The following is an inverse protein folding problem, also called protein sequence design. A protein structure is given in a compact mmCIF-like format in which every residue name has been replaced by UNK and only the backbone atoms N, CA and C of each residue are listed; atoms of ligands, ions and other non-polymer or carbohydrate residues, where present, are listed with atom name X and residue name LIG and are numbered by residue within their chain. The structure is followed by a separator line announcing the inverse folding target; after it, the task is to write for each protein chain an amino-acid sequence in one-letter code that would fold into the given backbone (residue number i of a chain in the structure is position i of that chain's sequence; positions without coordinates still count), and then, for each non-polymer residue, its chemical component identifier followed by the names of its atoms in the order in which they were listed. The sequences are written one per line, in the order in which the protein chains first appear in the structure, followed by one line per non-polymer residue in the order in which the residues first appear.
data_IF_974451803620
#
_entry.id   IF_974451803620
#
_cell.length_a   1.000
_cell.length_b   1.000
_cell.length_c   1.000
_cell.angle_alpha   90.00
_cell.angle_beta   90.00
_cell.angle_gamma   90.00
#
_symmetry.space_group_name_H-M   'P 1'
#
loop_
_entity.id
_entity.type
_entity.pdbx_description
1 polymer ?
#
# COMPACT_ATOMS: atom_id res chain seq x y z
N UNK A 1 38.21 -36.90 5.99
CA UNK A 1 37.09 -36.46 5.25
C UNK A 1 35.78 -35.72 6.19
N UNK A 2 35.86 -34.71 6.83
CA UNK A 2 34.82 -34.15 7.16
C UNK A 2 34.15 -33.33 6.77
N UNK A 3 33.03 -32.95 5.90
CA UNK A 3 32.04 -32.48 4.92
C UNK A 3 31.24 -31.29 6.13
N UNK A 4 31.72 -29.98 5.81
CA UNK A 4 30.83 -28.43 5.52
C UNK A 4 29.55 -28.92 5.36
N UNK A 5 28.73 -28.24 6.32
CA UNK A 5 27.69 -27.53 6.49
C UNK A 5 27.48 -26.48 6.63
N UNK A 6 27.99 -25.32 6.38
CA UNK A 6 27.89 -24.00 6.17
C UNK A 6 26.44 -23.41 5.54
N UNK A 7 25.42 -23.50 7.11
CA UNK A 7 24.40 -22.54 6.54
C UNK A 7 24.78 -21.39 6.19
N UNK A 8 24.57 -20.92 4.89
CA UNK A 8 24.58 -19.51 4.74
C UNK A 8 23.05 -18.56 4.75
N UNK A 9 22.65 -18.24 6.04
CA UNK A 9 21.60 -17.34 5.94
C UNK A 9 21.65 -15.97 4.75
N UNK A 10 21.57 -16.25 4.05
CA UNK A 10 21.23 -15.15 2.86
C UNK A 10 20.04 -14.23 3.48
N UNK A 11 20.40 -13.68 4.64
CA UNK A 11 19.31 -12.04 5.06
C UNK A 11 18.93 -11.25 3.78
N UNK A 12 18.18 -11.74 2.94
CA UNK A 12 17.67 -11.12 1.80
C UNK A 12 17.43 -9.38 2.55
N UNK A 13 18.51 -8.71 2.20
CA UNK A 13 17.78 -7.20 2.78
C UNK A 13 17.14 -6.64 1.25
N UNK A 14 15.80 -6.63 1.78
CA UNK A 14 15.15 -5.68 0.45
C UNK A 14 15.28 -4.46 0.20
N UNK A 15 16.31 -4.37 -0.95
CA UNK A 15 16.78 -3.18 -0.90
C UNK A 15 15.67 -2.17 -2.08
N UNK A 16 14.46 -1.82 -1.44
CA UNK A 16 14.25 -0.64 -2.21
C UNK A 16 14.22 0.20 -3.00
N UNK A 17 15.92 0.61 -2.67
CA UNK A 17 16.54 1.65 -3.95
C UNK A 17 16.62 1.36 -5.34
N UNK A 18 16.58 -0.18 -5.85
CA UNK A 18 16.99 -0.17 -7.38
C UNK A 18 15.62 -0.98 -7.94
N UNK A 19 14.46 -0.37 -7.43
CA UNK A 19 13.10 -1.16 -8.16
C UNK A 19 12.66 0.00 -9.53
N UNK A 20 13.03 0.00 -10.35
CA UNK A 20 12.57 1.28 -11.53
C UNK A 20 11.17 2.01 -11.34
N UNK A 21 10.68 2.43 -11.13
CA UNK A 21 9.37 3.78 -11.10
C UNK A 21 8.63 3.20 -12.71
N UNK A 22 7.47 2.97 -12.77
CA UNK A 22 6.46 2.94 -11.65
C UNK A 22 6.66 1.28 -11.12
N UNK A 23 6.14 1.80 -9.55
CA UNK A 23 5.98 0.69 -8.31
C UNK A 23 4.78 0.36 -8.33
N UNK A 24 4.08 -0.73 -8.92
CA UNK A 24 3.02 -1.12 -8.61
C UNK A 24 2.70 -1.74 -7.67
N UNK A 25 1.62 -1.41 -6.62
CA UNK A 25 1.63 -2.52 -5.72
C UNK A 25 -0.08 -3.49 -5.51
N UNK A 26 0.25 -4.29 -5.09
CA UNK A 26 -0.69 -5.22 -4.62
C UNK A 26 -1.52 -5.49 -3.41
N UNK A 27 -2.87 -5.06 -3.36
CA UNK A 27 -3.37 -4.91 -2.16
C UNK A 27 -4.31 -5.75 -2.21
N UNK A 28 -4.54 -6.77 -1.36
CA UNK A 28 -5.17 -7.89 -1.24
C UNK A 28 -5.39 -8.79 -2.56
N UNK A 29 -6.43 -8.41 -3.48
CA UNK A 29 -5.96 -9.02 -4.83
C UNK A 29 -5.07 -8.61 -5.78
N UNK A 30 -4.17 -9.64 -6.63
CA UNK A 30 -3.66 -9.63 -7.62
C UNK A 30 -4.73 -9.01 -9.17
N UNK A 31 -4.15 -9.10 -10.07
CA UNK A 31 -4.67 -8.68 -10.99
C UNK A 31 -5.97 -9.75 -11.67
N UNK A 32 -7.00 -8.67 -12.23
CA UNK A 32 -8.30 -9.79 -12.52
C UNK A 32 -8.31 -10.79 -13.12
N UNK A 33 -9.03 -12.16 -12.59
CA UNK A 33 -8.84 -13.20 -13.18
C UNK A 33 -7.86 -13.90 -13.16
N UNK A 34 -6.66 -13.58 -11.74
CA UNK A 34 -5.34 -14.33 -11.75
C UNK A 34 -5.14 -14.60 -10.49
N UNK A 35 -5.40 -15.18 -10.08
CA UNK A 35 -4.69 -15.29 -8.57
C UNK A 35 -3.37 -16.61 -8.33
N UNK A 36 -2.64 -16.68 -9.30
CA UNK A 36 -1.44 -17.58 -9.84
C UNK A 36 -0.67 -16.78 -8.64
N UNK A 37 0.51 -17.48 -8.42
CA UNK A 37 1.94 -17.09 -7.90
C UNK A 37 2.24 -15.79 -8.77
N UNK A 38 2.22 -15.99 -10.00
CA UNK A 38 2.75 -15.08 -11.46
C UNK A 38 2.33 -14.19 -11.20
N UNK A 39 1.21 -13.89 -11.14
CA UNK A 39 -0.40 -12.79 -10.55
C UNK A 39 -0.12 -12.03 -10.02
N UNK A 40 0.91 -12.47 -8.52
CA UNK A 40 0.82 -11.43 -7.52
C UNK A 40 2.57 -11.04 -7.83
N UNK A 41 3.32 -12.11 -8.29
CA UNK A 41 4.58 -11.51 -9.07
C UNK A 41 4.61 -10.49 -9.77
N UNK A 42 3.70 -10.08 -10.44
CA UNK A 42 3.52 -8.91 -11.54
C UNK A 42 3.94 -7.34 -10.66
N UNK A 43 3.69 -7.77 -9.47
CA UNK A 43 3.20 -6.42 -8.43
C UNK A 43 5.35 -5.84 -7.56
N UNK A 44 5.46 -5.04 -7.56
CA UNK A 44 6.54 -4.82 -7.20
C UNK A 44 6.66 -4.29 -5.52
N UNK A 45 5.18 -4.59 -4.94
CA UNK A 45 4.37 -4.44 -3.54
C UNK A 45 3.54 -5.66 -3.34
N UNK A 46 3.66 -6.99 -2.72
CA UNK A 46 2.82 -7.68 -2.31
C UNK A 46 2.17 -7.56 -1.06
N UNK A 47 0.60 -7.06 -0.70
CA UNK A 47 0.55 -7.47 0.58
C UNK A 47 -1.07 -8.09 0.42
N UNK A 48 -1.54 -8.89 1.40
CA UNK A 48 -2.80 -9.69 1.25
C UNK A 48 -3.30 -10.23 2.75
N UNK A 49 -4.27 -10.81 2.98
CA UNK A 49 -4.45 -11.46 4.37
C UNK A 49 -3.47 -12.79 4.43
N UNK A 50 -3.16 -13.38 5.82
CA UNK A 50 -2.34 -14.33 5.93
C UNK A 50 -2.79 -15.47 5.55
N UNK A 51 -4.38 -15.21 5.28
CA UNK A 51 -5.18 -16.65 4.34
C UNK A 51 -4.69 -16.65 2.47
N UNK A 52 -4.28 -15.02 2.07
CA UNK A 52 -3.96 -15.13 1.16
C UNK A 52 -2.45 -15.96 0.89
N UNK A 53 -1.26 -16.09 1.87
CA UNK A 53 -0.39 -17.08 1.97
C UNK A 53 -0.69 -18.40 2.28
N UNK A 54 -1.93 -18.94 2.29
CA UNK A 54 -2.19 -19.84 2.72
C UNK A 54 -1.60 -20.56 4.34
N UNK A 55 -1.94 -19.31 5.38
CA UNK A 55 -1.51 -19.45 6.35
C UNK A 55 -3.19 -19.54 7.48
N UNK A 56 -2.86 -20.76 8.23
CA UNK A 56 -4.53 -20.80 9.05
C UNK A 56 -3.87 -20.92 10.56
N UNK A 57 -4.37 -19.94 11.44
CA UNK A 57 -4.67 -20.11 12.89
C UNK A 57 -4.65 -21.04 13.30
N UNK A 58 -3.81 -20.92 14.55
CA UNK A 58 -3.80 -22.44 15.28
C UNK A 58 -4.63 -22.84 16.64
N UNK A 59 -5.85 -21.80 16.55
CA UNK A 59 -6.54 -22.42 17.51
C UNK A 59 -7.83 -21.52 17.15
N UNK A 60 -9.16 -21.93 17.99
CA UNK A 60 -10.50 -21.35 17.76
C UNK A 60 -10.41 -20.56 19.46
N UNK A 61 -11.46 -19.66 19.37
CA UNK A 61 -12.17 -18.96 18.51
C UNK A 61 -10.96 -18.18 17.97
N UNK A 62 -10.75 -17.88 16.60
CA UNK A 62 -9.80 -17.25 15.79
C UNK A 62 -9.18 -15.97 16.35
N UNK A 63 -9.80 -15.01 16.94
CA UNK A 63 -9.28 -14.07 17.69
C UNK A 63 -8.19 -14.25 19.02
N UNK A 64 -8.52 -15.93 19.41
CA UNK A 64 -7.37 -15.97 20.70
C UNK A 64 -5.83 -16.81 19.87
N UNK A 65 -6.26 -15.86 18.65
CA UNK A 65 -4.40 -17.28 17.52
C UNK A 65 -3.60 -16.65 18.19
N UNK A 66 -2.17 -17.79 18.33
CA UNK A 66 -1.34 -17.28 19.08
C UNK A 66 0.16 -17.82 18.05
N UNK A 67 -0.25 -17.69 16.74
CA UNK A 67 0.41 -17.54 15.50
C UNK A 67 -0.77 -18.83 14.62
N UNK A 68 0.72 -19.64 13.65
CA UNK A 68 -0.45 -20.67 12.82
C UNK A 68 0.14 -22.08 13.11
N UNK A 69 -0.41 -22.62 12.27
CA UNK A 69 -0.30 -24.26 12.20
C UNK A 69 0.60 -24.65 11.00
N UNK A 70 1.27 -25.61 11.95
CA UNK A 70 2.68 -25.86 11.84
C UNK A 70 2.52 -26.30 10.03
N UNK A 71 1.59 -26.71 9.40
CA UNK A 71 1.16 -27.43 7.93
C UNK A 71 0.97 -25.72 6.91
N UNK A 72 0.57 -25.08 7.61
CA UNK A 72 0.14 -23.89 7.06
C UNK A 72 1.08 -23.00 7.11
N UNK A 73 2.36 -23.26 8.33
CA UNK A 73 3.16 -22.01 7.78
C UNK A 73 4.40 -22.81 6.97
N UNK A 74 4.48 -24.37 6.85
CA UNK A 74 5.20 -24.75 5.49
C UNK A 74 4.72 -24.51 4.62
N UNK A 75 3.96 -25.02 3.91
CA UNK A 75 2.86 -24.40 2.88
C UNK A 75 3.26 -22.77 2.30
N UNK A 76 3.33 -21.70 3.32
CA UNK A 76 3.40 -20.25 3.34
C UNK A 76 4.53 -20.40 2.71
N UNK A 77 5.34 -20.99 3.62
CA UNK A 77 6.56 -20.35 3.59
C UNK A 77 7.64 -21.50 1.99
N UNK A 78 6.96 -22.05 1.02
CA UNK A 78 6.81 -22.50 0.34
C UNK A 78 6.68 -21.52 -1.03
N UNK A 79 5.07 -21.08 -0.83
CA UNK A 79 4.48 -19.72 -1.46
C UNK A 79 5.64 -18.81 -1.81
N UNK A 80 6.19 -18.42 -0.71
CA UNK A 80 7.00 -17.18 -0.14
C UNK A 80 8.14 -17.56 -1.12
N UNK A 81 8.33 -18.67 -1.52
CA UNK A 81 9.94 -19.17 -2.08
C UNK A 81 10.02 -19.08 -3.50
N UNK A 82 8.14 -19.46 -4.16
CA UNK A 82 8.05 -19.07 -5.33
C UNK A 82 7.92 -17.86 -5.68
N UNK A 83 7.56 -16.72 -4.96
CA UNK A 83 7.10 -15.50 -4.99
C UNK A 83 8.25 -14.93 -5.33
N UNK A 84 9.41 -15.34 -4.08
CA UNK A 84 11.06 -14.82 -4.38
C UNK A 84 11.75 -15.46 -5.71
N UNK A 85 11.48 -16.20 -6.30
CA UNK A 85 11.74 -16.93 -7.49
C UNK A 85 11.47 -16.03 -8.50
N UNK A 86 10.44 -15.27 -8.99
CA UNK A 86 10.02 -14.79 -9.50
C UNK A 86 10.18 -13.45 -9.36
N UNK A 87 10.17 -12.78 -8.56
CA UNK A 87 10.40 -11.57 -8.05
C UNK A 87 10.74 -11.13 -6.52
N UNK A 88 12.31 -11.25 -6.53
CA UNK A 88 12.95 -11.23 -5.26
C UNK A 88 13.17 -10.06 -4.42
N UNK A 89 12.85 -8.98 -5.38
CA UNK A 89 13.15 -7.54 -4.74
C UNK A 89 11.50 -7.29 -3.82
N UNK A 90 10.76 -7.82 -4.04
CA UNK A 90 9.23 -6.86 -3.92
C UNK A 90 9.04 -7.07 -2.62
N UNK A 91 8.69 -6.09 -1.65
CA UNK A 91 8.43 -6.61 -0.15
C UNK A 91 7.11 -7.25 0.08
N UNK A 92 7.22 -8.29 0.63
CA UNK A 92 5.85 -9.20 1.15
C UNK A 92 5.18 -9.10 1.91
N UNK A 93 4.36 -8.83 2.35
CA UNK A 93 3.63 -8.02 3.51
C UNK A 93 2.36 -9.18 3.99
N UNK A 94 2.01 -9.18 5.08
CA UNK A 94 0.10 -9.90 5.36
C UNK A 94 0.09 -8.88 5.89
N UNK A 95 -1.60 -8.37 6.17
CA UNK A 95 -2.60 -8.06 7.27
C UNK A 95 -2.59 -8.84 8.15
N UNK A 96 -2.77 -8.19 9.21
CA UNK A 96 -3.20 -8.13 10.48
C UNK A 96 -4.35 -7.30 10.74
N UNK A 97 -5.48 -8.29 10.92
CA UNK A 97 -6.82 -7.47 11.67
C UNK A 97 -6.07 -7.24 13.50
N UNK A 98 -6.28 -5.77 13.62
CA UNK A 98 -5.76 -5.61 15.31
C UNK A 98 -6.74 -4.79 15.77
N UNK A 99 -7.49 -3.55 14.60
CA UNK A 99 -8.36 -2.78 15.12
C UNK A 99 -9.80 -3.09 15.50
N UNK A 100 -10.08 -3.70 14.79
CA UNK A 100 -11.16 -4.21 14.73
C UNK A 100 -11.03 -5.96 14.72
N UNK A 101 -12.39 -6.82 15.22
CA UNK A 101 -12.53 -8.43 14.84
C UNK A 101 -13.78 -8.11 14.06
N UNK A 102 -13.81 -9.66 13.77
CA UNK A 102 -15.66 -9.83 13.24
C UNK A 102 -15.91 -10.58 14.42
N UNK A 103 -17.45 -10.59 14.47
CA UNK A 103 -18.17 -10.62 15.91
C UNK A 103 -18.01 -12.29 16.22
N UNK A 104 -17.83 -13.15 15.68
CA UNK A 104 -17.19 -14.65 15.70
C UNK A 104 -16.07 -15.06 16.38
N UNK A 105 -15.24 -14.08 16.22
CA UNK A 105 -14.11 -14.22 16.07
C UNK A 105 -13.36 -14.04 17.74
N UNK A 106 -14.21 -13.87 18.78
CA UNK A 106 -14.11 -14.06 20.44
C UNK A 106 -15.46 -13.83 20.71
N UNK A 107 -16.03 -14.74 22.04
CA UNK A 107 -17.09 -14.39 23.12
C UNK A 107 -17.64 -13.65 22.70
N UNK A 108 -19.02 -13.01 23.12
CA UNK A 108 -19.50 -11.72 23.00
C UNK A 108 -19.29 -10.81 24.34
N UNK A 109 -18.83 -11.54 25.50
CA UNK A 109 -18.21 -10.92 26.73
C UNK A 109 -16.91 -10.93 26.98
N UNK A 110 -16.10 -11.20 25.88
CA UNK A 110 -14.47 -11.02 26.10
C UNK A 110 -13.96 -9.94 26.29
N UNK A 111 -13.19 -9.09 26.61
CA UNK A 111 -12.75 -7.78 28.15
C UNK A 111 -12.14 -7.28 26.63
N UNK A 112 -11.96 -8.35 25.88
CA UNK A 112 -11.00 -7.29 24.30
C UNK A 112 -11.93 -6.67 23.80
N UNK A 113 -12.93 -6.74 23.92
CA UNK A 113 -13.90 -5.76 22.72
C UNK A 113 -13.87 -4.37 23.47
N UNK A 114 -14.07 -3.23 22.71
CA UNK A 114 -13.77 -2.40 23.08
C UNK A 114 -15.59 -1.65 23.49
N UNK A 115 -15.89 -1.54 24.26
CA UNK A 115 -17.37 -0.90 24.90
C UNK A 115 -17.48 0.50 25.38
N UNK A 116 -18.53 0.67 25.11
CA UNK A 116 -19.44 1.99 25.08
C UNK A 116 -20.92 1.92 25.64
N UNK A 117 -21.02 2.52 26.91
CA UNK A 117 -22.54 2.22 27.67
C UNK A 117 -22.71 0.62 27.58
N UNK A 118 -21.77 -0.38 28.06
CA UNK A 118 -22.11 -1.92 28.06
C UNK A 118 -21.92 -2.51 26.75
N UNK A 119 -21.88 -1.62 25.65
CA UNK A 119 -21.74 -2.65 24.05
C UNK A 119 -20.99 -2.55 23.51
N UNK A 120 -20.91 -3.46 22.70
CA UNK A 120 -19.90 -3.45 21.59
C UNK A 120 -19.90 -2.40 20.73
N UNK A 121 -18.11 -1.95 20.48
CA UNK A 121 -18.68 -1.00 19.55
C UNK A 121 -18.49 -1.28 18.29
N UNK A 122 -19.51 -1.09 17.08
CA UNK A 122 -19.47 -1.69 15.92
C UNK A 122 -18.32 -0.46 14.59
N UNK A 123 -17.38 -1.16 14.54
CA UNK A 123 -16.94 -0.58 13.07
C UNK A 123 -17.40 -0.69 11.34
N UNK A 124 -17.25 -1.70 11.09
CA UNK A 124 -18.02 -1.96 10.21
C UNK A 124 -19.29 -3.04 9.93
N UNK A 125 -20.39 -3.51 9.40
CA UNK A 125 -21.41 -4.30 9.55
C UNK A 125 -20.56 -5.96 9.41
N UNK A 126 -21.27 -6.63 10.71
CA UNK A 126 -20.19 -7.57 11.80
C UNK A 126 -18.86 -7.27 11.63
N UNK A 127 -18.62 -6.65 12.13
CA UNK A 127 -17.12 -6.25 12.69
C UNK A 127 -17.51 -5.17 13.92
N UNK A 128 -16.02 -5.57 14.88
CA UNK A 128 -16.47 -5.14 16.20
C UNK A 128 -14.87 -4.24 16.46
N UNK A 129 -15.11 -2.58 17.17
CA UNK A 129 -13.55 -2.63 17.97
C UNK A 129 -13.31 -3.13 18.80
N UNK A 130 -11.93 -3.64 18.69
CA UNK A 130 -11.04 -3.82 20.03
C UNK A 130 -10.49 -2.57 20.42
N UNK A 131 -10.60 -3.12 22.32
CA UNK A 131 -9.85 -2.61 23.24
C UNK A 131 -8.42 -2.02 23.12
N UNK A 132 -7.40 -0.99 22.41
CA UNK A 132 -6.33 -1.33 22.35
C UNK A 132 -5.32 -0.52 23.50
N UNK A 133 -6.54 -0.13 24.64
CA UNK A 133 -5.99 0.12 25.90
C UNK A 133 -5.98 -1.05 26.88
N UNK A 134 -6.32 -2.35 26.38
CA UNK A 134 -5.85 -3.59 27.36
C UNK A 134 -4.91 -3.70 26.70
N UNK A 135 -3.99 -4.20 27.46
CA UNK A 135 -2.32 -4.32 27.12
C UNK A 135 -2.36 -5.56 27.18
N UNK A 136 -2.96 -7.02 27.61
CA UNK A 136 -3.17 -8.31 26.85
C UNK A 136 -3.30 -8.52 25.51
N UNK A 137 -4.54 -7.65 25.29
CA UNK A 137 -4.85 -8.09 23.84
C UNK A 137 -3.85 -7.23 22.99
N UNK A 138 -2.87 -5.98 23.15
CA UNK A 138 -2.13 -5.19 22.24
C UNK A 138 -0.67 -6.54 22.59
N UNK A 139 -0.53 -7.18 23.68
CA UNK A 139 0.93 -8.30 23.11
C UNK A 139 0.45 -9.72 22.76
N UNK A 140 -1.39 -9.53 22.29
CA UNK A 140 -1.26 -10.79 21.16
C UNK A 140 -0.79 -10.57 19.84
N UNK A 141 -1.68 -9.36 19.41
CA UNK A 141 -1.47 -8.77 18.33
C UNK A 141 0.11 -8.86 18.14
N UNK A 142 0.93 -7.79 19.00
CA UNK A 142 2.36 -8.36 18.92
C UNK A 142 3.14 -9.50 18.39
N UNK A 143 2.86 -10.76 19.35
CA UNK A 143 3.16 -11.94 19.41
C UNK A 143 2.42 -12.22 17.85
N UNK A 144 1.45 -12.42 17.18
CA UNK A 144 1.01 -12.96 16.11
C UNK A 144 2.08 -12.09 15.35
N UNK A 145 2.55 -11.00 15.08
CA UNK A 145 3.29 -9.89 14.19
C UNK A 145 4.54 -10.93 14.59
N UNK A 146 5.46 -11.20 15.46
CA UNK A 146 6.49 -11.87 15.67
C UNK A 146 6.39 -13.08 14.70
N UNK A 147 5.14 -13.82 14.75
CA UNK A 147 4.65 -15.36 14.12
C UNK A 147 4.80 -15.24 12.73
N UNK A 148 4.60 -13.56 11.94
CA UNK A 148 4.49 -13.71 10.72
C UNK A 148 5.98 -13.53 9.86
N UNK A 149 6.95 -12.68 11.13
CA UNK A 149 8.44 -13.03 10.83
C UNK A 149 8.78 -14.26 10.71
N UNK A 150 8.66 -14.56 11.80
CA UNK A 150 8.83 -16.78 11.79
C UNK A 150 8.45 -17.16 10.74
N UNK A 151 7.70 -17.03 9.83
CA UNK A 151 6.91 -17.56 8.95
C UNK A 151 8.27 -17.28 7.68
N UNK A 152 8.89 -16.03 7.57
CA UNK A 152 9.45 -15.53 6.40
C UNK A 152 8.85 -14.39 5.62
N UNK A 153 8.08 -13.57 6.03
CA UNK A 153 7.52 -12.47 5.56
C UNK A 153 8.39 -11.20 5.82
N UNK A 154 8.58 -10.31 4.88
CA UNK A 154 9.21 -8.98 5.36
C UNK A 154 8.45 -8.09 5.96
N UNK A 155 7.27 -8.02 6.20
CA UNK A 155 6.30 -7.09 6.75
C UNK A 155 5.17 -7.72 7.25
N UNK A 156 4.23 -6.01 7.77
CA UNK A 156 2.79 -6.71 8.26
C UNK A 156 2.03 -5.03 7.98
N UNK A 157 0.71 -5.08 7.11
CA UNK A 157 0.04 -4.48 7.18
C UNK A 157 -0.88 -4.36 8.68
N UNK A 158 -1.12 -2.92 8.86
CA UNK A 158 -2.53 -2.29 9.70
C UNK A 158 -3.19 -1.73 8.91
N UNK A 159 -4.86 -2.00 9.16
CA UNK A 159 -5.67 -0.91 8.32
C UNK A 159 -5.81 -0.45 9.59
N UNK A 160 -7.08 1.03 9.22
CA UNK A 160 -7.27 1.81 9.90
C UNK A 160 -6.60 2.91 11.02
N UNK A 161 -5.70 3.14 10.31
CA UNK A 161 -4.78 3.91 11.29
C UNK A 161 -6.13 4.94 12.33
N UNK A 162 -5.79 5.28 13.20
CA UNK A 162 -6.62 6.54 13.56
C UNK A 162 -6.40 7.50 14.77
N UNK A 163 -6.29 8.58 14.92
CA UNK A 163 -6.70 9.18 15.77
C UNK A 163 -6.59 8.97 17.32
N UNK A 164 -5.71 8.45 17.33
CA UNK A 164 -5.77 7.64 18.90
C UNK A 164 -4.08 7.54 19.35
N UNK A 165 -3.30 8.47 19.40
CA UNK A 165 -1.94 8.61 18.99
C UNK A 165 -1.38 8.00 20.68
N UNK A 166 -2.18 7.81 21.63
CA UNK A 166 -1.36 7.45 23.13
C UNK A 166 -1.34 5.39 22.71
N UNK A 167 -2.17 4.72 22.55
CA UNK A 167 -2.34 3.50 22.41
C UNK A 167 -1.41 2.91 20.98
N UNK A 168 -1.87 3.70 19.72
CA UNK A 168 -1.07 3.32 18.57
C UNK A 168 0.85 3.51 19.01
N UNK A 169 1.35 4.91 19.33
CA UNK A 169 2.23 4.61 19.68
C UNK A 169 3.03 3.73 20.68
N UNK A 170 2.19 3.56 22.17
CA UNK A 170 2.35 1.95 22.68
C UNK A 170 2.43 0.88 22.17
N UNK A 171 1.49 0.47 20.98
CA UNK A 171 1.45 -0.39 20.24
C UNK A 171 2.81 -1.12 19.26
N UNK A 172 3.00 0.43 18.53
CA UNK A 172 4.04 0.38 17.64
C UNK A 172 5.17 0.41 18.45
N UNK A 173 5.97 0.43 19.38
CA UNK A 173 7.26 0.40 20.41
C UNK A 173 7.06 -0.83 20.45
N UNK A 174 5.99 -1.66 21.44
CA UNK A 174 6.10 -3.01 21.22
C UNK A 174 6.07 -3.65 20.39
N UNK A 175 5.57 -3.62 19.11
CA UNK A 175 5.79 -3.99 17.87
C UNK A 175 7.38 -4.29 17.07
N UNK A 176 7.90 -2.93 17.26
CA UNK A 176 9.46 -2.55 17.20
C UNK A 176 10.17 -3.86 18.07
N UNK A 177 9.99 -3.48 19.12
CA UNK A 177 10.62 -4.27 20.20
C UNK A 177 10.54 -5.81 19.96
N UNK A 178 9.56 -6.44 19.39
CA UNK A 178 9.50 -7.87 19.49
C UNK A 178 10.14 -8.37 17.71
N UNK A 179 10.12 -8.00 16.74
CA UNK A 179 10.16 -7.79 15.43
C UNK A 179 11.56 -7.07 14.72
N UNK A 180 12.34 -6.30 15.44
CA UNK A 180 13.47 -5.12 15.08
C UNK A 180 12.98 -4.11 14.03
N UNK A 181 13.96 -3.67 13.76
CA UNK A 181 14.01 -2.97 12.31
C UNK A 181 13.72 -3.21 11.32
N UNK A 182 14.44 -4.10 10.86
CA UNK A 182 14.23 -4.48 9.40
C UNK A 182 12.61 -5.07 8.80
N UNK A 183 12.07 -5.04 9.99
CA UNK A 183 10.82 -5.87 9.58
C UNK A 183 10.14 -4.74 9.18
N UNK A 184 9.27 -4.65 8.05
CA UNK A 184 8.39 -3.77 7.47
C UNK A 184 7.08 -3.29 8.18
N UNK A 185 6.79 -2.27 8.24
CA UNK A 185 5.56 -1.87 9.23
C UNK A 185 4.56 -0.82 7.73
N UNK A 186 3.45 -1.22 7.59
CA UNK A 186 2.76 -0.14 6.30
C UNK A 186 1.23 -0.22 7.13
N UNK A 187 0.77 1.06 7.44
CA UNK A 187 -0.44 1.20 7.82
C UNK A 187 -1.78 2.05 7.02
N UNK A 188 -2.61 1.71 7.06
CA UNK A 188 -3.67 2.72 6.01
C UNK A 188 -4.16 4.13 6.86
N UNK A 189 -3.97 5.27 6.62
CA UNK A 189 -4.03 5.80 7.05
C UNK A 189 -5.74 6.53 6.38
N UNK A 190 -6.32 5.84 5.31
CA UNK A 190 -7.46 5.67 4.61
C UNK A 190 -7.24 7.46 4.23
N UNK A 191 -8.22 8.29 4.09
CA UNK A 191 -8.16 9.65 3.44
C UNK A 191 -7.17 10.42 4.52
N UNK A 192 -6.88 10.37 5.64
CA UNK A 192 -6.34 11.38 6.97
C UNK A 192 -5.13 11.72 6.41
N UNK A 193 -4.94 12.53 5.10
CA UNK A 193 -3.36 13.02 5.03
C UNK A 193 -2.93 13.71 5.97
N UNK A 194 -1.26 13.32 6.39
CA UNK A 194 -0.91 14.43 7.48
C UNK A 194 -1.28 14.15 8.77
N UNK A 195 -2.88 13.73 9.04
CA UNK A 195 -2.69 13.58 10.32
C UNK A 195 -2.54 12.14 11.53
N UNK A 196 -1.54 11.20 10.77
CA UNK A 196 -1.08 10.71 11.91
C UNK A 196 0.27 10.52 11.66
N UNK A 197 1.40 11.66 11.83
CA UNK A 197 2.55 11.60 11.66
C UNK A 197 3.07 11.06 12.90
N UNK A 198 2.63 10.84 13.84
CA UNK A 198 2.75 10.65 15.51
C UNK A 198 3.39 9.44 15.33
N UNK A 199 2.65 8.45 13.92
CA UNK A 199 2.60 6.82 13.65
C UNK A 199 4.64 6.79 13.09
N UNK A 200 4.70 7.46 11.84
CA UNK A 200 5.45 7.50 11.27
C UNK A 200 6.98 7.05 11.68
N UNK A 201 7.50 7.51 12.46
CA UNK A 201 9.01 7.47 13.12
C UNK A 201 9.09 5.73 13.61
N UNK A 202 7.73 5.00 13.83
CA UNK A 202 7.55 3.72 14.02
C UNK A 202 7.63 2.76 12.61
N UNK A 203 7.01 3.56 11.50
CA UNK A 203 6.44 2.97 10.20
C UNK A 203 7.23 2.87 9.16
N UNK A 204 7.41 1.82 8.08
CA UNK A 204 8.15 2.29 6.73
C UNK A 204 7.19 2.61 5.59
N UNK A 205 5.68 2.34 5.96
CA UNK A 205 5.20 3.27 4.94
C UNK A 205 3.39 3.96 5.71
N UNK A 206 3.33 4.44 5.08
CA UNK A 206 1.66 5.23 4.96
C UNK A 206 1.24 4.78 3.26
N UNK A 207 -0.36 4.21 3.49
CA UNK A 207 -1.23 4.10 2.74
C UNK A 207 -2.50 4.84 2.58
N UNK A 208 -2.44 5.51 1.40
CA UNK A 208 -3.66 6.35 1.20
C UNK A 208 -4.63 5.97 0.59
N UNK A 209 -5.99 5.76 1.30
CA UNK A 209 -7.43 4.84 0.14
C UNK A 209 -7.93 6.52 -0.45
N UNK A 210 -8.20 6.09 -1.57
CA UNK A 210 -8.73 7.07 -2.98
C UNK A 210 -9.51 8.08 -2.45
N UNK A 211 -10.21 8.47 -1.09
CA UNK A 211 -10.50 9.35 -0.73
C UNK A 211 -9.41 10.31 -0.51
N UNK A 212 -8.81 10.73 -0.47
CA UNK A 212 -7.47 11.67 -0.36
C UNK A 212 -7.51 12.26 -1.27
N UNK A 213 -8.57 11.86 -2.47
CA UNK A 213 -8.07 13.17 -3.51
C UNK A 213 -9.48 13.35 -4.56
N UNK A 214 -10.83 12.82 -3.22
CA UNK A 214 -12.33 12.87 -4.25
C UNK A 214 -12.70 14.59 -4.13
N UNK A 215 -12.66 14.39 -5.04
CA UNK A 215 -13.23 16.28 -5.26
C UNK A 215 -12.40 17.21 -4.78
N UNK A 216 -11.26 17.03 -4.95
CA UNK A 216 -9.63 18.03 -4.42
C UNK A 216 -9.41 18.95 -5.66
N UNK A 217 -9.47 19.72 -5.38
CA UNK A 217 -8.67 21.00 -5.99
C UNK A 217 -8.00 21.79 -5.77
N UNK A 218 -7.52 21.99 -4.06
CA UNK A 218 -6.52 22.74 -3.50
C UNK A 218 -5.12 21.22 -3.04
N UNK A 219 -4.46 21.73 -3.50
CA UNK A 219 -2.91 20.52 -3.61
C UNK A 219 -1.95 20.79 -2.73
N UNK A 220 -1.76 21.90 -2.63
CA UNK A 220 -0.64 22.47 -1.60
C UNK A 220 -0.34 22.03 -0.78
N UNK A 221 -1.38 21.97 0.34
CA UNK A 221 -1.48 21.60 1.91
C UNK A 221 -1.32 19.74 1.37
N UNK A 222 -2.06 19.25 0.79
CA UNK A 222 -1.99 17.81 0.39
C UNK A 222 -0.30 17.20 0.46
N UNK A 223 -0.27 17.86 -0.47
CA UNK A 223 1.45 17.88 -1.05
C UNK A 223 2.12 17.89 0.34
N UNK A 224 2.35 18.60 0.91
CA UNK A 224 3.13 18.99 1.48
C UNK A 224 2.98 18.64 3.31
N UNK A 225 1.99 17.79 3.26
CA UNK A 225 1.44 17.03 4.10
C UNK A 225 1.97 15.71 4.43
N UNK A 226 1.79 15.09 2.81
CA UNK A 226 2.25 13.38 2.89
C UNK A 226 4.07 13.48 2.29
N UNK A 227 4.93 14.83 1.45
CA UNK A 227 6.32 14.71 1.87
C UNK A 227 6.82 14.50 3.01
N UNK A 228 6.07 15.46 4.37
CA UNK A 228 6.22 15.66 5.54
C UNK A 228 6.04 14.36 6.14
N UNK A 229 4.85 13.48 6.03
CA UNK A 229 5.27 11.89 6.63
C UNK A 229 6.02 11.32 6.04
N UNK A 230 6.26 11.34 4.59
CA UNK A 230 7.69 10.54 3.82
C UNK A 230 8.69 11.17 4.76
N UNK A 231 9.33 11.98 5.06
CA UNK A 231 10.19 12.37 5.35
C UNK A 231 10.16 11.92 6.88
N UNK A 232 9.74 11.62 7.57
CA UNK A 232 9.05 11.12 8.94
C UNK A 232 9.57 9.36 9.32
N UNK A 233 9.27 8.69 7.82
CA UNK A 233 9.48 7.14 7.50
C UNK A 233 10.72 6.72 8.07
N UNK A 234 10.53 5.48 8.38
CA UNK A 234 11.95 4.62 8.32
C UNK A 234 12.05 4.25 6.77
N UNK A 235 13.05 3.64 7.01
CA UNK A 235 13.70 2.85 5.54
C UNK A 235 13.80 1.97 5.56
N UNK A 236 13.71 1.35 4.24
CA UNK A 236 13.22 1.31 3.33
C UNK A 236 11.90 2.02 3.25
N UNK A 237 11.31 2.99 2.45
CA UNK A 237 9.99 3.31 2.56
C UNK A 237 8.79 2.80 1.47
N UNK A 238 8.60 2.69 2.13
CA UNK A 238 7.05 1.26 1.22
C UNK A 238 5.65 2.03 1.03
N UNK A 239 5.52 3.16 1.13
CA UNK A 239 4.06 4.21 1.49
C UNK A 239 3.19 4.06 0.04
N UNK A 240 2.49 3.81 -0.22
CA UNK A 240 1.42 3.64 -1.10
C UNK A 240 0.03 4.76 -1.47
N UNK A 241 -0.27 5.02 -2.73
CA UNK A 241 -1.46 5.78 -3.15
C UNK A 241 -2.26 4.82 -3.70
N UNK A 242 -3.45 4.93 -3.05
CA UNK A 242 -4.17 3.79 -3.64
C UNK A 242 -5.14 4.72 -4.32
N UNK A 243 -6.00 4.39 -5.54
CA UNK A 243 -7.17 5.35 -5.98
C UNK A 243 -8.12 4.02 -6.59
N UNK A 244 -9.17 4.77 -6.40
CA UNK A 244 -10.50 3.88 -6.65
C UNK A 244 -11.22 4.40 -7.80
N UNK A 245 -11.34 3.76 -8.80
CA UNK A 245 -11.87 3.63 -10.23
C UNK A 245 -13.46 4.47 -9.80
N UNK A 246 -14.39 3.68 -8.77
CA UNK A 246 -15.91 4.39 -8.43
C UNK A 246 -15.71 5.15 -6.98
N UNK A 247 -15.98 6.43 -7.00
CA UNK A 247 -15.46 7.02 -5.87
C UNK A 247 -17.15 7.45 -5.16
N UNK A 248 -17.84 6.03 -5.32
CA UNK A 248 -19.10 6.20 -4.92
C UNK A 248 -18.92 5.87 -3.08
N UNK A 249 -19.69 6.72 -2.17
CA UNK A 249 -19.32 6.63 -0.51
C UNK A 249 -19.22 5.64 -0.22
N UNK A 250 -19.93 4.38 -0.77
CA UNK A 250 -19.92 2.62 -0.53
C UNK A 250 -20.05 1.91 -1.65
N UNK A 251 -19.02 2.33 -2.25
CA UNK A 251 -18.31 1.67 -3.64
C UNK A 251 -17.45 0.55 -2.70
N UNK A 252 -17.91 -1.27 -3.09
CA UNK A 252 -17.76 -2.20 -2.56
C UNK A 252 -18.22 -2.33 -1.47
N UNK A 253 -18.96 -1.97 -0.54
CA UNK A 253 -19.00 -2.27 0.81
C UNK A 253 -19.62 -3.29 0.84
N UNK A 254 -19.82 -4.36 1.92
CA UNK A 254 -20.57 -5.68 2.04
C UNK A 254 -21.69 -4.80 2.12
N UNK A 255 -22.75 -5.35 1.34
CA UNK A 255 -24.23 -5.63 0.83
C UNK A 255 -24.62 -4.72 -0.31
N UNK A 256 -23.28 -4.08 -1.03
CA UNK A 256 -23.40 -3.17 -2.42
C UNK A 256 -23.95 -4.29 -3.44
N UNK A 257 -24.79 -4.18 -4.41
CA UNK A 257 -25.21 -5.32 -5.21
C UNK A 257 -23.94 -5.22 -6.34
N UNK A 258 -22.59 -4.00 -6.39
CA UNK A 258 -22.18 -3.54 -7.18
C UNK A 258 -20.45 -4.21 -7.12
N UNK A 259 -20.69 -4.82 -5.56
CA UNK A 259 -19.67 -5.43 -5.10
C UNK A 259 -19.17 -6.17 -5.58
N UNK A 260 -17.32 -5.69 -6.55
CA UNK A 260 -16.60 -6.70 -7.06
C UNK A 260 -17.33 -6.94 -8.89
N UNK A 261 -17.65 -6.07 -9.33
CA UNK A 261 -18.28 -5.61 -10.70
C UNK A 261 -17.38 -4.70 -11.30
N UNK A 262 -16.57 -4.65 -12.13
CA UNK A 262 -15.97 -3.37 -12.78
C UNK A 262 -16.62 -2.23 -12.99
N UNK A 263 -16.26 -1.09 -12.18
CA UNK A 263 -16.76 0.06 -12.91
C UNK A 263 -16.84 0.45 -14.11
N UNK A 264 -17.99 1.63 -14.77
CA UNK A 264 -16.91 2.47 -15.79
C UNK A 264 -15.89 3.02 -15.68
N UNK A 265 -15.06 2.64 -16.72
CA UNK A 265 -13.29 3.22 -17.20
C UNK A 265 -13.58 4.72 -17.21
N UNK A 266 -12.38 5.20 -16.46
CA UNK A 266 -11.88 6.39 -16.01
C UNK A 266 -10.41 6.25 -16.06
N UNK A 267 -9.85 6.43 -17.66
CA UNK A 267 -8.71 6.60 -18.18
C UNK A 267 -8.12 7.60 -17.71
N UNK A 268 -8.62 8.88 -17.49
CA UNK A 268 -7.85 10.42 -17.05
C UNK A 268 -8.16 10.24 -15.56
N UNK A 269 -8.76 9.70 -14.73
CA UNK A 269 -8.30 9.43 -13.05
C UNK A 269 -7.33 8.64 -12.97
N UNK A 270 -7.03 7.22 -13.62
CA UNK A 270 -5.83 6.55 -13.66
C UNK A 270 -4.76 7.58 -14.13
N UNK A 271 -4.86 8.03 -14.79
CA UNK A 271 -3.58 8.96 -15.68
C UNK A 271 -2.66 10.15 -14.74
N UNK A 272 -3.82 10.80 -14.55
CA UNK A 272 -3.29 11.79 -13.14
C UNK A 272 -3.05 11.46 -12.22
N UNK A 273 -3.41 10.29 -11.49
CA UNK A 273 -2.69 9.80 -9.90
C UNK A 273 -2.05 8.71 -10.11
N UNK A 274 -1.65 8.03 -11.08
CA UNK A 274 -0.54 7.67 -11.46
C UNK A 274 0.60 8.81 -11.77
N UNK A 275 0.74 9.66 -12.77
CA UNK A 275 1.54 10.85 -12.48
C UNK A 275 1.54 11.59 -11.09
N UNK A 276 0.53 11.90 -10.61
CA UNK A 276 0.47 11.96 -8.85
C UNK A 276 1.56 11.48 -8.54
N UNK A 277 1.34 10.01 -7.92
CA UNK A 277 2.27 9.64 -7.46
C UNK A 277 3.94 9.31 -7.90
N UNK A 278 3.76 9.36 -9.34
CA UNK A 278 5.27 9.45 -9.84
C UNK A 278 5.96 11.37 -9.21
N UNK A 279 5.13 11.81 -9.51
CA UNK A 279 5.75 13.50 -9.10
C UNK A 279 5.94 13.69 -7.85
N UNK A 280 4.77 13.55 -6.32
CA UNK A 280 4.73 14.32 -5.43
C UNK A 280 6.09 13.31 -4.38
N UNK A 281 6.07 12.28 -4.57
CA UNK A 281 7.02 11.87 -3.47
C UNK A 281 7.53 9.90 -4.36
N UNK A 282 7.92 9.50 -3.06
CA UNK A 282 8.43 7.92 -3.21
C UNK A 282 7.55 6.72 -2.93
N UNK A 283 6.48 7.02 -3.42
CA UNK A 283 5.17 5.85 -3.58
C UNK A 283 4.93 4.75 -4.82
N UNK A 284 4.38 3.44 -3.73
CA UNK A 284 3.90 2.85 -4.58
C UNK A 284 2.58 3.02 -5.18
N UNK A 285 1.89 2.23 -6.46
CA UNK A 285 0.34 3.21 -6.86
C UNK A 285 -0.05 2.00 -7.07
N UNK A 286 -1.17 1.80 -6.97
CA UNK A 286 -2.77 1.06 -6.84
C UNK A 286 -3.67 1.97 -7.82
N UNK A 287 -4.11 1.72 -8.56
CA UNK A 287 -5.42 1.88 -9.17
C UNK A 287 -6.27 0.93 -9.22
N UNK A 288 -7.10 0.88 -8.94
CA UNK A 288 -8.32 -0.14 -8.12
C UNK A 288 -9.63 0.17 -8.58
N UNK A 289 -10.73 -0.86 -8.01
CA UNK A 289 -12.23 -0.83 -8.51
C UNK A 289 -12.74 -0.05 -7.73
N UNK A 290 -12.31 -0.18 -6.66
CA UNK A 290 -13.18 -0.18 -5.22
C UNK A 290 -12.92 -0.83 -3.97
N UNK A 291 -13.53 -0.75 -2.41
CA UNK A 291 -12.39 -1.44 -1.48
C UNK A 291 -12.97 -3.15 -1.77
N UNK A 292 -13.17 -3.36 -3.04
CA UNK A 292 -12.85 -4.81 -3.27
C UNK A 292 -11.11 -5.06 -3.87
N UNK A 293 -10.37 -3.97 -3.77
CA UNK A 293 -8.96 -3.80 -4.43
C UNK A 293 -8.67 -4.81 -5.90
N UNK A 294 -9.85 -5.11 -6.41
CA UNK A 294 -9.53 -5.89 -7.69
C UNK A 294 -9.40 -4.60 -8.79
N UNK A 295 -8.26 -4.96 -9.36
CA UNK A 295 -8.04 -3.89 -10.60
C UNK A 295 -7.23 -4.77 -11.76
N UNK A 296 -7.24 -4.17 -13.46
CA UNK A 296 -6.26 -4.78 -14.25
C UNK A 296 -4.92 -3.69 -14.51
N UNK A 297 -4.03 -5.03 -15.22
CA UNK A 297 -2.89 -4.37 -15.56
C UNK A 297 -2.87 -3.47 -16.63
N UNK A 298 -2.19 -2.48 -16.72
CA UNK A 298 -2.09 -1.58 -17.56
C UNK A 298 -0.87 -1.22 -18.21
N UNK A 299 -0.39 -0.86 -19.34
CA UNK A 299 0.93 -1.23 -20.39
C UNK A 299 1.38 -0.04 -19.64
N UNK A 300 1.30 1.47 -18.97
CA UNK A 300 1.84 2.10 -18.70
C UNK A 300 2.99 1.53 -17.30
N UNK A 301 2.09 0.55 -16.70
CA UNK A 301 3.20 0.06 -15.33
C UNK A 301 4.33 -0.75 -15.99
N UNK A 302 4.45 -1.26 -17.47
CA UNK A 302 5.54 -1.80 -17.33
C UNK A 302 6.33 -0.50 -18.45
N UNK A 303 6.39 0.38 -18.55
CA UNK A 303 7.10 1.64 -18.76
C UNK A 303 8.85 1.68 -18.16
N UNK A 304 8.82 1.16 -17.11
CA UNK A 304 10.14 1.11 -16.41
C UNK A 304 10.93 2.28 -16.74
N UNK A 305 10.76 3.08 -16.30
CA UNK A 305 11.01 4.39 -16.13
C UNK A 305 12.38 5.08 -15.71
N UNK A 306 12.79 4.40 -14.47
CA UNK A 306 14.00 3.59 -14.15
C UNK A 306 14.22 4.54 -12.46
N UNK A 307 15.24 5.27 -11.96
CA UNK A 307 14.78 5.79 -10.64
C UNK A 307 14.78 7.50 -11.00
N UNK A 308 14.29 8.14 -9.76
CA UNK A 308 14.17 9.34 -9.89
C UNK A 308 15.83 10.23 -9.99
N UNK A 309 16.03 11.18 -10.93
CA UNK A 309 17.01 12.23 -10.41
C UNK A 309 17.36 13.35 -9.51
N UNK A 310 15.91 13.64 -9.50
CA UNK A 310 15.55 14.78 -8.52
C UNK A 310 14.28 14.57 -7.86
N UNK A 311 13.96 15.55 -6.62
CA UNK A 311 12.56 15.12 -6.52
C UNK A 311 11.74 16.24 -7.21
N UNK A 312 10.24 15.84 -6.54
CA UNK A 312 9.52 16.68 -7.88
C UNK A 312 9.64 18.14 -7.69
N UNK A 313 9.49 18.70 -8.74
CA UNK A 313 9.43 20.35 -8.44
C UNK A 313 7.90 20.87 -8.99
N UNK A 314 7.34 21.56 -8.41
CA UNK A 314 6.52 22.80 -8.07
C UNK A 314 6.38 23.15 -9.66
N UNK A 315 5.94 23.23 -10.79
CA UNK A 315 6.03 24.64 -12.07
C UNK A 315 4.53 25.79 -11.47
N UNK A 316 3.51 25.49 -10.54
CA UNK A 316 2.80 26.19 -10.34
C UNK A 316 1.96 25.75 -9.75
N UNK A 317 0.52 26.40 -9.37
CA UNK A 317 -0.39 25.48 -8.05
C UNK A 317 -1.05 24.17 -8.71
N UNK A 318 -0.70 23.89 -9.86
CA UNK A 318 -1.66 22.37 -10.01
C UNK A 318 -0.57 21.83 -10.73
N UNK A 319 0.42 22.35 -11.63
CA UNK A 319 1.20 21.76 -12.45
C UNK A 319 2.50 21.15 -11.69
N UNK A 320 3.06 20.06 -11.38
CA UNK A 320 3.87 19.15 -10.87
C UNK A 320 5.18 18.39 -11.71
N UNK A 321 6.21 18.75 -11.66
CA UNK A 321 6.94 17.62 -13.09
C UNK A 321 7.79 17.21 -11.71
N UNK A 322 8.98 15.72 -12.51
CA UNK A 322 9.39 14.71 -11.27
C UNK A 322 10.46 14.41 -12.91
N UNK A 323 12.05 14.33 -12.77
CA UNK A 323 12.94 13.67 -13.58
C UNK A 323 13.34 12.37 -12.72
N UNK A 324 12.75 11.62 -13.80
CA UNK A 324 13.75 10.06 -14.00
C UNK A 324 14.64 9.63 -14.65
N UNK A 325 15.44 8.83 -14.59
CA UNK A 325 16.65 8.20 -15.67
C UNK A 325 16.23 8.32 -16.75
N UNK A 326 14.89 7.73 -17.18
CA UNK A 326 14.64 7.49 -18.61
C UNK A 326 13.47 8.97 -19.40
N UNK A 327 12.84 9.40 -18.39
CA UNK A 327 11.25 10.30 -18.45
C UNK A 327 11.98 11.54 -18.05
N UNK A 328 10.92 12.78 -18.28
CA UNK A 328 10.00 13.62 -17.26
C UNK A 328 8.53 12.51 -17.37
N UNK A 329 8.36 13.05 -15.98
CA UNK A 329 6.64 12.86 -15.91
C UNK A 329 6.01 14.22 -14.95
N UNK A 330 5.06 14.18 -16.16
CA UNK A 330 4.08 16.12 -15.27
C UNK A 330 2.66 15.37 -14.76
N UNK A 331 2.28 16.19 -14.17
CA UNK A 331 0.58 16.31 -13.81
C UNK A 331 0.37 17.76 -13.81
N UNK A 332 -0.99 17.94 -14.38
CA UNK A 332 -1.65 18.28 -14.10
C UNK A 332 -2.87 18.61 -13.41
N UNK A 333 -3.15 18.96 -11.87
CA UNK A 333 -3.52 18.60 -11.15
C UNK A 333 -5.38 18.93 -11.01
N UNK A 334 -5.94 17.96 -11.09
CA UNK A 334 -7.36 18.72 -11.06
C UNK A 334 -7.88 20.20 -9.83
N UNK A 335 -8.76 20.59 -10.56
CA UNK A 335 -9.05 21.95 -10.33
C UNK A 335 -8.45 23.18 -10.58
N UNK A 336 -7.51 23.36 -11.99
CA UNK A 336 -7.60 23.69 -12.88
C UNK A 336 -8.51 24.22 -13.88
N UNK A 337 -8.28 25.19 -14.43
CA UNK A 337 -9.36 25.63 -15.92
C UNK A 337 -8.57 24.99 -17.52
N UNK A 338 -7.18 25.57 -17.06
CA UNK A 338 -6.57 25.59 -18.49
C UNK A 338 -5.05 24.38 -18.56
N UNK A 339 -5.68 24.10 -19.24
CA UNK A 339 -4.27 23.15 -19.92
C UNK A 339 -3.01 23.88 -20.05
N UNK A 340 -1.98 22.90 -19.61
CA UNK A 340 -0.67 22.72 -19.64
C UNK A 340 -0.06 22.40 -20.42
N UNK A 341 1.25 23.54 -21.02
CA UNK A 341 1.97 22.86 -22.35
C UNK A 341 3.41 22.78 -21.55
N UNK A 342 3.97 21.86 -21.75
CA UNK A 342 5.62 21.18 -22.26
C UNK A 342 5.92 21.53 -23.46
N UNK A 343 7.25 22.20 -23.34
CA UNK A 343 8.61 22.41 -24.71
C UNK A 343 9.19 21.32 -24.14
N UNK A 344 10.23 20.58 -24.92
CA UNK A 344 10.64 19.85 -24.66
C UNK A 344 12.33 20.14 -26.05
N UNK A 345 13.77 20.07 -25.59
CA UNK A 345 14.75 20.29 -25.97
C UNK A 345 14.22 19.04 -27.08
N UNK A 346 14.42 17.76 -26.53
CA UNK A 346 14.48 16.56 -27.57
C UNK A 346 12.69 16.02 -27.58
N UNK A 347 13.09 15.31 -28.75
CA UNK A 347 11.94 13.94 -28.45
C UNK A 347 11.60 13.18 -27.86
N UNK A 348 10.56 13.08 -27.06
CA UNK A 348 9.66 12.15 -26.38
C UNK A 348 8.70 11.42 -26.70
N UNK A 349 8.23 10.22 -26.26
CA UNK A 349 6.72 9.63 -26.64
C UNK A 349 6.26 9.42 -25.33
N UNK A 350 4.89 9.71 -25.06
CA UNK A 350 4.18 9.76 -24.08
C UNK A 350 4.02 8.47 -23.76
N UNK A 351 4.05 7.70 -23.06
CA UNK A 351 3.83 5.88 -22.05
C UNK A 351 2.39 5.87 -22.26
N UNK A 352 1.14 7.39 -21.79
CA UNK A 352 0.09 7.01 -21.42
C UNK A 352 -0.73 6.97 -23.13
N UNK A 353 -0.44 8.20 -23.98
CA UNK A 353 -1.40 8.28 -25.38
C UNK A 353 -0.31 7.83 -26.53
N UNK A 354 0.68 7.01 -26.26
CA UNK A 354 1.71 6.63 -27.50
C UNK A 354 2.27 7.64 -27.94
N UNK A 355 1.80 9.00 -28.21
CA UNK A 355 2.07 10.07 -28.78
C UNK A 355 3.50 10.72 -28.86
N UNK A 356 4.62 10.73 -30.14
CA UNK A 356 6.01 11.07 -29.93
C UNK A 356 6.01 12.80 -30.41
N UNK A 357 6.86 13.56 -29.50
CA UNK A 357 7.09 15.05 -30.47
C UNK A 357 7.57 15.60 -29.12
N UNK A 358 8.11 16.85 -29.26
CA UNK A 358 8.63 17.77 -28.33
C UNK A 358 7.70 18.78 -27.60
N UNK A 359 6.50 18.72 -27.95
CA UNK A 359 5.09 19.69 -27.08
C UNK A 359 4.16 18.41 -26.99
N UNK A 360 3.81 18.86 -25.92
CA UNK A 360 2.84 18.26 -24.97
C UNK A 360 1.87 19.11 -24.50
N UNK A 361 0.43 18.86 -24.59
CA UNK A 361 -0.58 19.71 -23.97
C UNK A 361 -1.02 18.52 -22.68
N UNK A 362 -1.04 19.20 -21.47
CA UNK A 362 -1.55 17.98 -20.37
C UNK A 362 -3.23 18.87 -20.01
N UNK A 363 -4.18 18.13 -20.34
CA UNK A 363 -5.18 18.62 -19.80
C UNK A 363 -5.46 18.72 -18.28
N UNK A 364 -6.46 19.72 -17.86
CA UNK A 364 -7.09 19.48 -16.36
C UNK A 364 -7.31 18.46 -15.72
N UNK A 365 -6.72 17.61 -14.78
CA UNK A 365 -6.86 16.30 -14.07
C UNK A 365 -6.07 15.38 -14.97
N UNK A 366 -5.27 16.06 -15.56
CA UNK A 366 -4.40 14.75 -16.38
C UNK A 366 -2.91 14.94 -16.43
N UNK A 367 -1.90 13.55 -16.79
CA UNK A 367 -0.67 13.97 -17.16
C UNK A 367 -0.06 13.54 -17.71
N UNK A 368 1.41 13.30 -17.79
CA UNK A 368 2.20 12.35 -19.47
C UNK A 368 3.69 11.86 -18.78
N UNK A 369 3.72 10.49 -19.27
CA UNK A 369 4.94 10.43 -18.95
C UNK A 369 6.08 10.16 -20.23
N UNK A 370 6.41 11.01 -20.06
CA UNK A 370 7.46 11.30 -21.60
C UNK A 370 8.65 10.45 -21.31
N UNK A 371 8.88 9.81 -22.32
CA UNK A 371 10.03 9.12 -22.07
C UNK A 371 11.38 9.40 -22.87
N UNK A 372 12.32 9.41 -22.98
CA UNK A 372 13.17 9.96 -23.44
C UNK A 372 13.91 8.75 -24.84
N UNK A 373 13.41 9.47 -26.10
CA UNK A 373 13.73 8.74 -27.44
C UNK A 373 15.27 9.28 -27.66
N UNK A 374 16.00 7.69 -28.11
CA UNK A 374 17.61 7.93 -28.07
C UNK A 374 17.67 8.23 -29.39
#
# INVERSE_FOLDING_TARGET
MNTCLSWLLLTSCVCSAATPYPRIAMLWSPVRGDRSVEGMARHDLIMTGVGGFGLRYDREPTGLAEGFTADSVERARQRLAELRALKPNAPILAELYFYEYRETWLPEDHPWWLRKEGKRQQFWPGTYRMDWHNAEFRRHVVKLTAALKEVGLDGVFYDNLREEREPWVAFLKEVRQAVGDDFLLLANSGYAVGKHDFAAPYLNGIMYESGWSHGRTEWDDCIAKMRRTESLLRKPTISLIERFEDTGSRAGWPGNPDRGKKPPADPQARRWSLCFALTVGDFYYLFADNTSHQHDWYPEYDAKIGLPTAPGERVNSHVWRRHYEKALVAVNLPGTAEPYEIALDRPARDCLTGRTGTRFTIAPGDGVILLWQN
#
